data_IF_638554749936
#
_entry.id   IF_638554749936
#
_cell.length_a   1.000
_cell.length_b   1.000
_cell.length_c   1.000
_cell.angle_alpha   90.00
_cell.angle_beta   90.00
_cell.angle_gamma   90.00
#
_symmetry.space_group_name_H-M   'P 1'
#
loop_
_entity.id
_entity.type
_entity.pdbx_description
1 polymer ?
#
# COMPACT_ATOMS: atom_id res chain seq x y z
N UNK A 1 72.24 -11.33 -29.23
CA UNK A 1 71.12 -10.80 -29.89
C UNK A 1 69.53 -10.83 -30.20
N UNK A 2 69.37 -11.33 -31.37
CA UNK A 2 68.73 -11.67 -32.19
C UNK A 2 67.81 -12.48 -30.99
N UNK A 3 68.11 -13.45 -30.74
CA UNK A 3 66.46 -14.35 -30.53
C UNK A 3 66.40 -13.75 -29.17
N UNK A 4 66.70 -12.83 -28.29
CA UNK A 4 66.02 -12.07 -26.83
C UNK A 4 65.12 -10.99 -27.72
N UNK A 5 65.16 -10.86 -28.88
CA UNK A 5 63.89 -9.60 -29.56
C UNK A 5 62.66 -10.10 -30.22
N UNK A 6 62.64 -11.77 -30.74
CA UNK A 6 62.08 -12.94 -31.05
C UNK A 6 60.66 -13.29 -29.71
N UNK A 7 61.57 -13.23 -28.77
CA UNK A 7 60.80 -13.55 -27.50
C UNK A 7 60.14 -12.62 -26.75
N UNK A 8 60.29 -11.43 -26.77
CA UNK A 8 60.01 -9.89 -26.22
C UNK A 8 58.92 -9.74 -27.25
N UNK A 9 59.20 -10.04 -28.57
CA UNK A 9 57.68 -9.55 -29.85
C UNK A 9 56.74 -10.93 -29.76
N UNK A 10 56.72 -11.55 -29.46
CA UNK A 10 56.00 -12.88 -29.21
C UNK A 10 55.03 -12.72 -27.84
N UNK A 11 55.93 -12.05 -26.76
CA UNK A 11 55.39 -12.10 -25.60
C UNK A 11 54.37 -11.03 -25.77
N UNK A 12 54.50 -9.79 -26.45
CA UNK A 12 53.48 -8.29 -26.57
C UNK A 12 52.62 -8.92 -27.33
N UNK A 13 52.48 -10.08 -28.39
CA UNK A 13 51.76 -10.34 -29.30
C UNK A 13 50.74 -11.14 -28.37
N UNK A 14 50.66 -11.80 -27.61
CA UNK A 14 50.54 -12.88 -26.34
C UNK A 14 49.57 -11.82 -25.59
N UNK A 15 50.01 -10.73 -25.13
CA UNK A 15 49.40 -9.91 -24.46
C UNK A 15 48.36 -8.98 -25.05
N UNK A 16 47.87 -9.47 -26.49
CA UNK A 16 46.92 -8.44 -27.25
C UNK A 16 45.93 -9.35 -27.37
N UNK A 17 45.83 -10.65 -27.18
CA UNK A 17 44.75 -11.57 -27.04
C UNK A 17 44.10 -12.01 -26.09
N UNK A 18 43.96 -11.10 -25.01
CA UNK A 18 43.51 -11.73 -23.66
C UNK A 18 42.58 -10.32 -22.77
N UNK A 19 41.73 -9.80 -23.83
CA UNK A 19 40.61 -9.28 -23.41
C UNK A 19 39.24 -9.65 -24.36
N UNK A 20 38.86 -10.68 -24.74
CA UNK A 20 37.29 -10.40 -25.67
C UNK A 20 36.73 -10.68 -23.70
N UNK A 21 36.07 -9.28 -23.75
CA UNK A 21 34.86 -9.24 -22.72
C UNK A 21 33.95 -10.06 -22.97
N UNK A 22 33.39 -11.06 -22.93
CA UNK A 22 32.42 -12.46 -23.22
C UNK A 22 31.35 -11.23 -23.25
N UNK A 23 30.41 -10.85 -23.96
CA UNK A 23 29.04 -10.40 -23.76
C UNK A 23 27.94 -11.00 -22.54
N UNK A 24 28.00 -10.35 -21.94
CA UNK A 24 27.69 -10.64 -21.08
C UNK A 24 25.78 -11.83 -21.35
N UNK A 25 25.35 -12.70 -20.81
CA UNK A 25 24.19 -13.50 -21.18
C UNK A 25 22.79 -13.18 -19.87
N UNK A 26 21.90 -13.30 -21.12
CA UNK A 26 20.35 -12.46 -20.39
C UNK A 26 19.69 -13.06 -21.26
N UNK A 27 17.77 -13.09 -20.20
CA UNK A 27 17.02 -13.68 -21.38
C UNK A 27 15.93 -12.84 -21.75
N UNK A 28 16.48 -11.71 -21.43
CA UNK A 28 15.61 -10.60 -22.32
C UNK A 28 15.99 -9.94 -22.22
N UNK A 29 16.38 -8.75 -23.19
CA UNK A 29 16.93 -7.42 -23.43
C UNK A 29 16.21 -6.34 -23.63
N UNK A 30 15.50 -5.24 -23.26
CA UNK A 30 15.11 -4.07 -23.58
C UNK A 30 15.60 -3.31 -23.85
N UNK A 31 15.65 -2.49 -24.78
CA UNK A 31 16.06 -1.34 -25.46
C UNK A 31 15.57 -0.33 -26.19
N UNK A 32 16.45 1.18 -26.83
CA UNK A 32 16.25 2.03 -27.43
C UNK A 32 15.14 2.86 -26.71
N UNK A 33 14.57 2.59 -25.51
CA UNK A 33 13.33 3.33 -24.83
C UNK A 33 13.96 4.29 -23.39
N UNK A 34 12.87 5.69 -23.72
CA UNK A 34 13.26 6.43 -22.55
C UNK A 34 12.96 5.49 -21.21
N UNK A 35 14.12 5.39 -19.98
CA UNK A 35 13.88 4.89 -18.71
C UNK A 35 13.64 5.89 -17.79
N UNK A 36 12.27 5.35 -17.17
CA UNK A 36 11.93 6.15 -15.91
C UNK A 36 12.02 5.48 -14.97
N UNK A 37 13.15 5.05 -14.03
CA UNK A 37 13.49 4.45 -12.74
C UNK A 37 13.37 4.39 -11.60
N UNK A 38 12.12 5.79 -11.59
CA UNK A 38 11.60 5.37 -10.17
C UNK A 38 12.41 6.42 -9.22
N UNK A 39 13.97 6.70 -9.44
CA UNK A 39 14.45 7.43 -8.64
C UNK A 39 13.93 9.34 -8.53
N UNK A 40 13.12 9.26 -9.53
CA UNK A 40 12.96 10.99 -9.34
C UNK A 40 14.04 11.80 -10.30
N UNK A 41 15.45 10.62 -10.68
CA UNK A 41 16.19 11.40 -11.42
C UNK A 41 15.61 11.72 -13.50
N UNK A 42 16.29 12.62 -13.81
CA UNK A 42 16.10 12.64 -15.57
C UNK A 42 15.64 11.42 -16.20
N UNK A 43 14.99 11.35 -16.60
CA UNK A 43 15.18 9.42 -17.22
C UNK A 43 16.54 9.47 -18.37
N UNK A 44 16.49 8.85 -19.17
CA UNK A 44 17.70 8.24 -19.79
C UNK A 44 17.13 7.11 -20.89
N UNK A 45 17.80 7.35 -21.99
CA UNK A 45 17.82 6.12 -23.01
C UNK A 45 18.84 5.28 -22.95
N UNK A 46 18.92 4.01 -22.47
CA UNK A 46 19.21 2.79 -22.35
C UNK A 46 18.74 1.36 -22.47
N UNK A 47 19.39 0.30 -22.02
CA UNK A 47 18.89 -0.74 -21.58
C UNK A 47 19.08 -1.35 -20.42
N UNK A 48 17.47 -2.73 -20.51
CA UNK A 48 17.62 -3.44 -19.36
C UNK A 48 18.00 -4.43 -19.58
N UNK A 49 18.24 -5.31 -19.18
CA UNK A 49 18.77 -6.96 -19.09
C UNK A 49 17.91 -7.54 -17.79
N UNK A 50 17.34 -9.10 -18.06
CA UNK A 50 16.45 -9.31 -17.42
C UNK A 50 17.03 -11.13 -17.53
N UNK A 51 16.98 -11.65 -16.37
CA UNK A 51 17.61 -12.68 -16.16
C UNK A 51 17.08 -13.80 -14.97
N UNK A 52 16.23 -15.08 -15.66
CA UNK A 52 15.26 -15.38 -14.43
C UNK A 52 14.10 -14.33 -14.51
N UNK A 53 13.83 -14.06 -13.17
CA UNK A 53 12.76 -13.67 -12.31
C UNK A 53 13.80 -11.92 -12.01
N UNK A 54 14.49 -11.54 -12.85
CA UNK A 54 15.49 -10.40 -11.93
C UNK A 54 15.98 -9.69 -12.91
N UNK A 55 16.15 -7.86 -12.62
CA UNK A 55 17.09 -7.01 -13.70
C UNK A 55 18.13 -7.00 -12.91
N UNK A 56 19.11 -7.85 -14.30
CA UNK A 56 20.63 -7.82 -13.85
C UNK A 56 21.49 -6.38 -14.54
N UNK A 57 20.49 -5.30 -15.40
CA UNK A 57 21.45 -4.25 -15.94
C UNK A 57 19.85 -3.37 -16.20
N UNK A 58 20.53 -2.33 -15.72
CA UNK A 58 19.36 -0.82 -16.16
C UNK A 58 20.52 0.16 -16.06
N UNK A 59 20.47 0.61 -17.39
CA UNK A 59 21.33 1.67 -17.29
C UNK A 59 21.76 2.34 -18.60
N UNK A 60 22.87 2.80 -19.18
CA UNK A 60 22.86 3.54 -20.46
C UNK A 60 23.08 2.06 -21.79
N UNK A 61 23.13 2.26 -22.81
CA UNK A 61 23.78 1.48 -24.04
C UNK A 61 24.80 0.33 -23.56
N UNK A 62 24.13 -0.91 -23.52
CA UNK A 62 25.14 -2.31 -23.40
C UNK A 62 24.23 -3.36 -24.31
N UNK A 63 25.62 -3.71 -24.57
CA UNK A 63 25.02 -5.12 -25.67
C UNK A 63 25.02 -6.13 -24.51
N UNK A 64 23.85 -6.84 -24.70
CA UNK A 64 23.75 -8.49 -23.93
C UNK A 64 23.29 -9.65 -24.88
N UNK A 65 24.09 -10.85 -24.72
CA UNK A 65 23.29 -11.96 -25.84
C UNK A 65 22.04 -12.36 -25.25
N UNK A 66 21.11 -12.12 -25.89
CA UNK A 66 19.77 -12.36 -25.28
C UNK A 66 19.08 -13.79 -25.80
N UNK A 67 18.24 -14.55 -25.33
CA UNK A 67 16.73 -15.02 -25.56
C UNK A 67 15.84 -14.39 -26.85
N UNK A 68 15.71 -13.25 -26.03
CA UNK A 68 14.37 -11.93 -26.83
C UNK A 68 14.98 -10.60 -26.36
N UNK A 69 14.82 -9.95 -27.77
CA UNK A 69 14.94 -8.84 -27.71
C UNK A 69 13.73 -8.09 -27.96
N UNK A 70 13.70 -7.05 -27.05
CA UNK A 70 12.59 -6.15 -26.85
C UNK A 70 12.79 -4.63 -27.40
N UNK A 71 12.46 -4.09 -28.78
CA UNK A 71 12.72 -2.77 -29.21
C UNK A 71 11.74 -1.97 -28.42
N UNK A 72 12.21 -0.96 -27.80
CA UNK A 72 11.32 -0.08 -27.14
C UNK A 72 11.43 1.04 -27.65
N UNK A 73 12.10 1.56 -28.98
CA UNK A 73 12.06 2.73 -29.37
C UNK A 73 11.50 3.63 -29.92
N UNK A 74 11.25 4.74 -29.31
CA UNK A 74 9.78 5.95 -29.16
C UNK A 74 8.90 4.92 -27.90
N UNK A 75 9.33 4.84 -27.24
CA UNK A 75 8.44 4.58 -26.03
C UNK A 75 9.09 5.05 -24.44
N UNK A 76 8.39 5.13 -23.48
CA UNK A 76 8.70 4.85 -22.14
C UNK A 76 8.90 3.77 -21.54
N UNK A 77 10.00 3.62 -20.54
CA UNK A 77 10.15 2.29 -19.68
C UNK A 77 10.37 2.90 -18.53
N UNK A 78 9.23 2.08 -17.99
CA UNK A 78 9.02 2.14 -16.50
C UNK A 78 8.59 0.61 -15.60
N UNK A 79 8.84 0.96 -14.16
CA UNK A 79 8.50 -0.24 -13.12
C UNK A 79 7.09 -0.63 -13.64
N UNK A 80 6.45 -1.67 -13.43
CA UNK A 80 5.08 -1.89 -13.24
C UNK A 80 4.58 -0.70 -12.07
N UNK A 81 3.31 -0.52 -12.15
CA UNK A 81 2.49 0.50 -11.08
C UNK A 81 1.98 -0.22 -9.86
N UNK A 82 2.69 0.17 -8.88
CA UNK A 82 1.52 -0.28 -7.40
C UNK A 82 0.39 0.38 -7.33
N UNK A 83 -0.48 -0.58 -7.43
CA UNK A 83 -2.34 0.01 -6.83
C UNK A 83 -2.22 -0.12 -5.34
N UNK A 84 -1.67 0.81 -4.53
CA UNK A 84 -1.77 0.80 -3.16
C UNK A 84 -3.03 0.68 -2.57
N UNK A 85 -4.02 1.12 -2.98
CA UNK A 85 -5.50 0.29 -2.76
C UNK A 85 -6.38 0.23 -3.32
N UNK A 86 -6.26 -1.16 -3.75
CA UNK A 86 -7.16 -2.19 -4.20
C UNK A 86 -8.15 -3.00 -3.16
N UNK A 87 -9.79 -2.49 -3.68
CA UNK A 87 -10.55 -3.56 -3.19
C UNK A 87 -10.72 -4.64 -3.94
N UNK A 88 -10.26 -5.19 -4.66
CA UNK A 88 -10.32 -6.41 -5.98
C UNK A 88 -10.25 -7.79 -5.15
N UNK A 89 -9.74 -7.84 -3.97
CA UNK A 89 -10.02 -9.20 -3.57
C UNK A 89 -10.72 -9.89 -3.71
N UNK A 90 -12.29 -9.82 -3.13
CA UNK A 90 -13.31 -10.46 -3.37
C UNK A 90 -13.73 -10.93 -5.20
N UNK A 91 -13.03 -9.75 -5.97
CA UNK A 91 -13.18 -9.92 -7.37
C UNK A 91 -12.17 -11.06 -8.28
N UNK A 92 -10.91 -10.73 -7.66
CA UNK A 92 -9.43 -11.75 -8.22
C UNK A 92 -10.17 -13.15 -7.49
N UNK A 93 -10.88 -13.23 -6.86
CA UNK A 93 -11.47 -14.91 -6.32
C UNK A 93 -12.15 -15.53 -7.25
N UNK A 94 -12.60 -14.45 -8.06
CA UNK A 94 -14.24 -15.31 -9.02
C UNK A 94 -13.12 -15.05 -10.69
N UNK A 95 -12.54 -13.81 -10.84
CA UNK A 95 -11.78 -13.54 -12.17
C UNK A 95 -10.08 -13.24 -11.64
N UNK A 96 -9.17 -14.06 -11.79
CA UNK A 96 -7.93 -13.89 -11.62
C UNK A 96 -6.79 -12.93 -12.20
N UNK A 97 -7.72 -12.66 -13.46
CA UNK A 97 -6.74 -11.84 -14.49
C UNK A 97 -6.46 -10.62 -14.77
N UNK A 98 -7.37 -9.77 -13.83
CA UNK A 98 -6.75 -8.60 -13.16
C UNK A 98 -6.82 -7.43 -14.23
N UNK A 99 -7.53 -8.01 -15.42
CA UNK A 99 -7.16 -7.51 -16.64
C UNK A 99 -7.74 -5.71 -16.82
N UNK A 100 -8.51 -5.21 -15.58
CA UNK A 100 -8.15 -3.55 -15.58
C UNK A 100 -7.58 -3.21 -14.78
N UNK A 101 -6.57 -3.58 -14.26
CA UNK A 101 -4.87 -3.45 -13.65
C UNK A 101 -4.00 -4.01 -14.60
N UNK A 102 -3.66 -5.09 -14.94
CA UNK A 102 -2.90 -5.08 -15.94
C UNK A 102 -2.77 -4.25 -17.33
N UNK A 103 -4.38 -3.72 -17.73
CA UNK A 103 -4.05 -2.94 -19.04
C UNK A 103 -3.31 -1.38 -18.46
N UNK A 104 -3.65 -1.09 -17.46
CA UNK A 104 -2.93 0.53 -17.36
C UNK A 104 -1.42 0.21 -16.85
N UNK A 105 -1.04 -1.21 -16.68
CA UNK A 105 0.26 -1.20 -15.75
C UNK A 105 0.56 -1.29 -14.78
N UNK A 106 -0.51 -1.90 -13.92
CA UNK A 106 -0.67 -2.09 -12.48
C UNK A 106 0.14 -3.80 -12.32
N UNK A 107 1.08 -4.46 -11.45
CA UNK A 107 1.65 -5.48 -11.37
C UNK A 107 1.56 -5.57 -10.44
N UNK A 108 1.28 -4.98 -9.06
CA UNK A 108 0.77 -5.12 -7.92
C UNK A 108 0.18 -4.49 -7.41
N UNK A 109 -0.91 -5.05 -6.77
CA UNK A 109 -2.84 -4.71 -5.86
C UNK A 109 -2.08 -5.01 -4.12
N UNK A 110 -2.27 -3.66 -3.80
CA UNK A 110 -2.27 -4.00 -2.02
C UNK A 110 -3.46 -3.76 -1.64
N UNK A 111 -3.95 -4.88 -0.49
CA UNK A 111 -4.99 -4.63 -0.26
C UNK A 111 -5.64 -4.30 1.69
N UNK A 112 -6.18 -4.30 2.04
CA UNK A 112 -6.39 -3.67 3.62
C UNK A 112 -6.40 -2.36 4.04
N UNK A 113 -7.26 -1.57 3.50
CA UNK A 113 -7.88 -0.30 3.61
C UNK A 113 -9.00 -0.73 4.72
N UNK A 114 -8.60 0.18 6.11
CA UNK A 114 -9.70 -0.26 7.07
C UNK A 114 -10.03 -1.95 7.55
N UNK A 115 -10.49 -3.04 6.73
CA UNK A 115 -10.46 -4.63 6.65
C UNK A 115 -9.82 -5.07 5.82
N UNK A 116 -9.37 -6.25 6.08
CA UNK A 116 -9.02 -7.16 5.26
C UNK A 116 -9.23 -8.31 5.27
N UNK A 117 -9.04 -9.30 4.30
CA UNK A 117 -9.56 -10.62 3.97
C UNK A 117 -9.50 -11.28 5.10
N UNK A 118 -8.45 -11.94 5.84
CA UNK A 118 -8.04 -12.42 7.36
C UNK A 118 -8.17 -11.51 8.32
N UNK A 119 -7.66 -11.36 9.70
CA UNK A 119 -8.49 -12.96 10.36
C UNK A 119 -10.12 -12.94 9.96
N UNK A 120 -10.52 -14.02 10.35
CA UNK A 120 -12.32 -14.30 10.50
C UNK A 120 -12.32 -15.66 11.36
N UNK A 121 -13.44 -14.87 11.90
CA UNK A 121 -13.69 -15.93 12.63
C UNK A 121 -12.83 -16.11 14.23
N UNK A 122 -13.48 -17.09 15.32
CA UNK A 122 -13.00 -16.71 16.73
C UNK A 122 -11.01 -17.82 15.90
N UNK A 123 -10.44 -17.66 16.66
CA UNK A 123 -8.86 -18.28 16.95
C UNK A 123 -9.82 -19.78 17.46
N UNK A 124 -9.38 -20.93 16.92
CA UNK A 124 -9.55 -22.33 17.75
C UNK A 124 -10.78 -22.59 16.72
N UNK A 125 -11.30 -22.31 16.07
CA UNK A 125 -12.98 -22.48 15.51
C UNK A 125 -12.50 -22.84 13.96
N UNK A 126 -13.01 -24.20 13.84
CA UNK A 126 -13.22 -24.66 12.44
C UNK A 126 -12.92 -23.87 11.44
N UNK A 127 -13.99 -22.96 11.54
CA UNK A 127 -14.10 -22.30 10.47
C UNK A 127 -12.90 -20.87 10.50
N UNK A 128 -12.49 -21.14 11.54
CA UNK A 128 -11.38 -19.70 11.74
C UNK A 128 -10.68 -19.34 10.30
N UNK A 129 -10.59 -18.22 9.90
CA UNK A 129 -9.27 -18.00 8.42
C UNK A 129 -8.46 -16.93 9.52
N UNK A 130 -7.43 -17.34 9.04
CA UNK A 130 -6.42 -16.53 9.28
C UNK A 130 -5.66 -15.24 8.28
N UNK A 131 -4.84 -14.62 8.51
CA UNK A 131 -4.37 -13.43 7.52
C UNK A 131 -3.96 -13.85 6.66
N UNK A 132 -2.61 -14.92 6.71
CA UNK A 132 -1.86 -15.87 5.88
C UNK A 132 -3.20 -16.82 4.90
N UNK A 133 -3.59 -17.65 5.40
CA UNK A 133 -4.69 -18.51 4.48
C UNK A 133 -5.65 -17.95 3.91
N UNK A 134 -5.89 -16.43 4.14
CA UNK A 134 -6.52 -15.79 3.23
C UNK A 134 -6.03 -15.52 2.18
N UNK A 135 -4.64 -14.53 2.30
CA UNK A 135 -3.93 -14.35 0.77
C UNK A 135 -3.60 -15.63 0.26
N UNK A 136 -3.08 -16.97 0.64
CA UNK A 136 -3.41 -18.25 0.49
C UNK A 136 -4.59 -18.66 -0.50
N UNK A 137 -5.59 -18.40 -0.60
CA UNK A 137 -6.73 -18.22 -1.49
C UNK A 137 -6.46 -17.80 -2.79
N UNK A 138 -5.98 -16.31 -2.94
CA UNK A 138 -5.77 -15.60 -3.97
C UNK A 138 -4.29 -16.44 -4.62
N UNK A 139 -3.68 -17.27 -4.47
CA UNK A 139 -2.15 -17.64 -4.66
C UNK A 139 -3.01 -19.06 -5.39
N UNK A 140 -3.61 -19.45 -4.51
CA UNK A 140 -4.86 -21.10 -5.17
C UNK A 140 -5.71 -20.57 -6.63
N UNK A 141 -5.84 -18.61 -6.68
CA UNK A 141 -6.74 -18.79 -7.46
C UNK A 141 -6.08 -18.09 -8.90
N UNK A 142 -4.98 -18.49 -9.22
CA UNK A 142 -3.65 -17.90 -10.21
C UNK A 142 -3.77 -16.37 -10.74
N UNK A 143 -4.42 -15.69 -9.69
CA UNK A 143 -4.39 -13.74 -9.74
C UNK A 143 -3.02 -13.70 -10.58
N UNK A 144 -3.14 -12.61 -11.70
CA UNK A 144 -2.41 -12.55 -12.97
C UNK A 144 -1.30 -11.62 -12.34
N UNK A 145 -1.71 -10.21 -11.37
CA UNK A 145 -1.03 -9.18 -10.79
C UNK A 145 -0.56 -10.16 -9.42
N UNK A 146 0.96 -9.35 -9.08
CA UNK A 146 1.55 -9.64 -7.56
C UNK A 146 0.65 -8.76 -6.75
N UNK A 147 -0.12 -9.64 -5.42
CA UNK A 147 -0.61 -8.91 -4.31
C UNK A 147 -0.25 -9.17 -2.76
N UNK A 148 -0.59 -8.09 -2.01
CA UNK A 148 0.22 -7.93 -0.77
C UNK A 148 -1.20 -7.51 -0.36
N UNK A 149 -0.97 -7.21 1.52
CA UNK A 149 -1.95 -6.93 2.23
C UNK A 149 -1.89 -6.27 3.53
N UNK A 150 -1.87 -5.09 3.86
CA UNK A 150 -2.24 -4.76 5.24
C UNK A 150 -3.08 -5.46 6.40
N UNK A 151 -2.92 -5.84 7.30
CA UNK A 151 -4.27 -6.24 8.20
C UNK A 151 -4.56 -4.60 8.57
N UNK A 152 -6.23 -5.01 8.25
CA UNK A 152 -7.14 -4.01 8.63
C UNK A 152 -6.89 -3.70 10.21
N UNK A 153 -6.98 -2.77 10.51
CA UNK A 153 -7.21 -2.38 11.76
C UNK A 153 -9.17 -2.58 12.62
N UNK A 154 -9.92 -2.11 11.52
CA UNK A 154 -11.07 -2.48 11.85
C UNK A 154 -11.45 -4.18 11.83
N UNK A 155 -10.49 -4.75 11.22
CA UNK A 155 -10.49 -6.34 11.21
C UNK A 155 -10.31 -6.49 12.40
N UNK A 156 -9.26 -6.28 12.92
CA UNK A 156 -8.49 -6.90 14.54
C UNK A 156 -10.05 -5.98 14.92
N UNK A 157 -10.10 -5.03 15.25
CA UNK A 157 -11.24 -4.34 15.97
C UNK A 157 -12.49 -5.29 16.04
N UNK A 158 -12.76 -5.31 15.08
CA UNK A 158 -14.27 -6.19 15.16
C UNK A 158 -14.28 -7.85 15.29
N UNK A 159 -13.25 -8.55 15.95
CA UNK A 159 -12.90 -9.64 15.90
C UNK A 159 -12.72 -9.57 17.66
N UNK A 160 -12.46 -9.18 17.93
CA UNK A 160 -12.34 -8.63 19.32
C UNK A 160 -13.16 -7.93 19.97
N UNK A 161 -13.68 -7.05 19.70
CA UNK A 161 -14.54 -5.48 20.04
C UNK A 161 -16.12 -5.95 19.48
N UNK A 162 -16.08 -6.23 18.15
CA UNK A 162 -17.15 -6.18 17.20
C UNK A 162 -17.55 -4.56 16.98
N UNK A 163 -18.51 -4.24 16.92
CA UNK A 163 -19.19 -2.78 16.38
C UNK A 163 -19.69 -1.92 17.43
N UNK A 164 -18.99 -2.77 18.78
CA UNK A 164 -19.31 -1.52 19.66
C UNK A 164 -18.80 -0.19 19.86
N UNK A 165 -19.21 1.24 19.82
CA UNK A 165 -18.82 2.01 20.34
C UNK A 165 -18.11 2.41 21.56
N UNK A 166 -16.73 2.58 21.73
CA UNK A 166 -15.66 2.08 22.87
C UNK A 166 -14.82 2.29 23.38
N UNK A 167 -14.05 2.16 23.87
CA UNK A 167 -12.44 2.12 23.66
C UNK A 167 -12.44 0.33 24.02
N UNK A 168 -11.17 0.23 23.62
CA UNK A 168 -10.80 -1.17 24.13
C UNK A 168 -10.72 -1.57 25.53
N UNK A 169 -11.08 -2.35 26.21
CA UNK A 169 -10.74 -3.20 27.43
C UNK A 169 -8.60 -2.81 27.49
N UNK A 170 -8.17 -2.98 28.34
CA UNK A 170 -7.05 -3.83 28.49
C UNK A 170 -6.25 -4.89 27.94
N UNK A 171 -7.21 -6.06 28.44
CA UNK A 171 -7.10 -7.01 28.30
C UNK A 171 -7.93 -7.17 26.35
N UNK A 172 -8.68 -7.06 25.95
CA UNK A 172 -8.80 -7.14 24.33
C UNK A 172 -7.69 -6.21 23.62
N UNK A 173 -7.17 -4.79 24.43
CA UNK A 173 -6.29 -4.31 23.50
C UNK A 173 -4.45 -5.50 23.55
N UNK A 174 -4.83 -5.99 24.22
CA UNK A 174 -3.63 -7.42 24.67
C UNK A 174 -4.13 -8.51 23.41
N UNK A 175 -5.18 -8.74 22.91
CA UNK A 175 -5.71 -9.97 22.70
C UNK A 175 -5.10 -9.80 21.05
N UNK A 176 -5.54 -8.03 20.62
CA UNK A 176 -5.55 -6.95 19.68
C UNK A 176 -4.30 -6.96 19.37
N UNK A 177 -3.24 -6.55 19.85
CA UNK A 177 -1.82 -7.05 19.85
C UNK A 177 -1.36 -8.04 19.29
N UNK A 178 -1.74 -9.15 20.09
CA UNK A 178 -1.37 -10.78 19.55
C UNK A 178 -1.58 -11.25 17.96
N UNK A 179 -3.02 -10.43 18.03
CA UNK A 179 -3.53 -10.92 16.46
C UNK A 179 -2.99 -10.39 15.63
N UNK A 180 -2.26 -8.74 15.53
CA UNK A 180 -1.79 -8.10 14.98
C UNK A 180 0.13 -8.93 14.44
N UNK A 181 0.53 -9.70 15.65
CA UNK A 181 1.81 -10.29 15.65
C UNK A 181 1.67 -11.44 15.14
N UNK A 182 0.72 -12.23 14.91
CA UNK A 182 0.37 -13.52 14.10
C UNK A 182 0.07 -13.17 12.82
N UNK A 183 -0.64 -12.14 12.32
CA UNK A 183 -0.93 -11.27 10.78
C UNK A 183 0.68 -10.90 10.19
N UNK A 184 1.69 -10.54 10.96
CA UNK A 184 2.40 -9.76 10.47
C UNK A 184 3.82 -11.39 10.43
N UNK A 185 4.10 -12.04 11.32
CA UNK A 185 4.61 -13.09 10.88
C UNK A 185 3.60 -13.97 10.21
N UNK A 186 2.43 -14.02 9.44
CA UNK A 186 2.08 -14.96 8.37
C UNK A 186 2.35 -13.65 7.35
N UNK A 187 2.81 -12.46 6.81
CA UNK A 187 3.40 -12.00 5.42
C UNK A 187 2.39 -10.41 5.62
N UNK A 188 1.40 -10.03 6.53
CA UNK A 188 0.89 -8.48 6.43
C UNK A 188 2.40 -7.63 6.38
N UNK A 189 2.15 -6.49 5.54
CA UNK A 189 2.73 -5.23 5.24
C UNK A 189 2.79 -4.64 6.14
N UNK A 190 2.00 -4.34 7.46
CA UNK A 190 1.81 -3.55 8.55
C UNK A 190 0.04 -3.20 8.69
N UNK A 191 -0.53 -2.30 9.43
CA UNK A 191 -1.82 -2.07 9.93
C UNK A 191 -2.16 -1.09 8.67
N UNK A 192 -3.66 -1.20 8.32
CA UNK A 192 -4.31 -0.53 7.45
C UNK A 192 -5.17 0.18 8.48
N UNK A 193 -5.92 1.32 8.12
CA UNK A 193 -6.77 1.89 9.12
C UNK A 193 -7.74 2.56 7.97
N UNK A 194 -9.12 3.10 8.26
CA UNK A 194 -10.01 3.69 7.61
C UNK A 194 -10.82 4.49 8.76
N UNK A 195 -11.00 5.48 8.81
CA UNK A 195 -10.96 6.29 10.65
C UNK A 195 -12.20 6.97 9.89
N UNK A 196 -12.89 6.97 8.87
CA UNK A 196 -14.35 7.68 8.85
C UNK A 196 -15.37 6.60 8.53
N UNK A 197 -15.05 4.94 8.90
CA UNK A 197 -16.00 3.96 8.69
C UNK A 197 -16.13 3.75 9.99
N UNK A 198 -17.65 3.07 10.59
CA UNK A 198 -17.21 2.38 11.90
C UNK A 198 -17.11 0.62 11.50
N UNK A 199 -16.48 0.16 12.20
CA UNK A 199 -15.96 0.22 13.49
C UNK A 199 -15.04 0.82 13.84
N UNK A 200 -13.84 1.13 12.49
CA UNK A 200 -12.38 1.66 12.77
C UNK A 200 -12.33 3.30 13.04
N UNK A 201 -13.47 3.90 13.64
CA UNK A 201 -13.67 5.30 13.60
C UNK A 201 -13.90 5.48 15.41
N UNK A 202 -14.17 4.21 15.94
CA UNK A 202 -14.85 3.86 16.93
C UNK A 202 -13.27 4.02 17.98
N UNK A 203 -12.02 3.76 17.25
CA UNK A 203 -10.78 3.79 17.98
C UNK A 203 -10.16 4.73 17.99
N UNK A 204 -9.26 4.70 19.14
CA UNK A 204 -8.89 6.25 19.54
C UNK A 204 -6.98 6.14 19.28
N UNK A 205 -6.96 7.35 19.01
CA UNK A 205 -5.40 7.49 18.70
C UNK A 205 -4.04 6.46 19.53
N UNK A 206 -4.53 6.47 20.93
CA UNK A 206 -3.65 5.15 21.88
C UNK A 206 -3.63 3.71 21.70
N UNK A 207 -5.12 3.30 21.02
CA UNK A 207 -5.67 2.24 20.29
C UNK A 207 -4.56 1.52 19.07
N UNK A 208 -4.75 2.81 17.94
CA UNK A 208 -3.77 2.76 16.90
C UNK A 208 -2.41 2.41 17.23
N UNK A 209 -1.74 3.56 18.12
CA UNK A 209 -0.90 3.94 18.94
C UNK A 209 -0.07 2.27 19.18
N UNK A 210 -1.07 1.78 19.88
CA UNK A 210 -0.51 0.27 20.60
C UNK A 210 -0.20 -0.88 19.69
N UNK A 211 -1.41 -1.01 18.45
CA UNK A 211 -1.39 -1.91 17.15
C UNK A 211 0.04 -2.01 16.20
N UNK A 212 -0.12 -0.53 16.15
CA UNK A 212 1.59 0.23 15.35
C UNK A 212 2.57 -0.22 16.08
N UNK A 213 2.90 -0.29 17.09
CA UNK A 213 4.07 -0.52 17.85
C UNK A 213 4.72 -2.30 18.03
N UNK A 214 3.32 -2.74 17.81
CA UNK A 214 3.58 -4.35 17.23
C UNK A 214 4.19 -4.38 15.72
N UNK A 215 3.07 -4.12 14.88
CA UNK A 215 3.90 -4.18 13.47
C UNK A 215 5.41 -3.94 13.43
N UNK A 216 5.41 -2.17 13.95
CA UNK A 216 6.64 -1.25 13.51
C UNK A 216 7.87 -2.36 14.50
N UNK A 217 7.97 -3.96 15.36
CA UNK A 217 8.73 -4.77 15.50
C UNK A 217 9.46 -5.84 14.20
N UNK A 218 8.10 -5.99 13.45
CA UNK A 218 8.44 -6.65 12.28
C UNK A 218 8.94 -5.90 11.18
N UNK A 219 9.02 -4.61 11.16
CA UNK A 219 9.37 -4.03 9.69
C UNK A 219 8.44 -3.00 9.25
N UNK A 220 7.04 -3.05 10.01
CA UNK A 220 6.03 -3.18 9.01
C UNK A 220 5.61 -1.55 8.64
N UNK A 221 4.40 -0.91 8.58
CA UNK A 221 4.47 0.22 8.24
C UNK A 221 2.35 0.43 8.25
N UNK A 222 2.26 1.71 8.67
CA UNK A 222 1.25 2.18 8.96
C UNK A 222 0.75 3.03 7.77
N UNK A 223 -0.80 2.73 6.98
CA UNK A 223 -1.10 3.49 6.31
C UNK A 223 -2.89 3.74 6.46
N UNK A 224 -3.27 4.48 5.90
CA UNK A 224 -4.53 5.19 6.52
C UNK A 224 -5.62 5.75 5.73
N UNK A 225 -6.78 5.42 5.24
CA UNK A 225 -7.38 6.71 5.25
C UNK A 225 -7.69 7.83 6.38
N UNK A 226 -7.61 8.66 6.52
CA UNK A 226 -7.38 9.79 7.84
C UNK A 226 -8.58 9.50 8.26
N UNK A 227 -8.58 10.20 9.47
CA UNK A 227 -10.08 10.63 10.41
C UNK A 227 -11.03 11.55 9.45
N UNK A 228 -10.28 12.42 9.12
CA UNK A 228 -11.07 13.74 8.30
C UNK A 228 -10.08 14.15 7.35
N UNK A 229 -10.53 14.36 5.82
CA UNK A 229 -10.26 14.51 4.76
C UNK A 229 -10.91 15.97 4.46
N UNK A 230 -11.77 16.37 5.33
CA UNK A 230 -12.39 17.65 4.77
C UNK A 230 -12.12 18.66 5.86
N UNK A 231 -12.81 19.84 6.66
CA UNK A 231 -12.07 20.51 7.23
C UNK A 231 -11.44 20.50 8.56
N UNK A 232 -11.30 19.32 9.10
CA UNK A 232 -10.59 18.98 10.01
C UNK A 232 -8.93 17.83 9.53
N UNK A 233 -8.91 18.43 8.26
CA UNK A 233 -8.13 17.51 7.70
C UNK A 233 -6.43 17.55 8.54
N UNK A 234 -6.31 19.16 8.57
CA UNK A 234 -4.96 19.01 9.83
C UNK A 234 -4.59 18.28 10.87
N UNK A 235 -5.69 18.20 11.43
CA UNK A 235 -5.94 17.32 12.68
C UNK A 235 -5.78 15.97 12.68
N UNK A 236 -6.22 15.75 11.82
CA UNK A 236 -6.21 14.12 11.18
C UNK A 236 -5.06 13.51 10.36
N UNK A 237 -4.34 14.58 10.18
CA UNK A 237 -2.64 14.63 9.64
C UNK A 237 -2.04 14.39 10.87
N UNK A 238 -2.21 15.55 11.45
CA UNK A 238 -1.54 15.65 13.27
C UNK A 238 -1.69 14.06 13.99
N UNK A 239 -2.47 13.47 13.87
CA UNK A 239 -3.05 12.24 14.52
C UNK A 239 -2.32 10.87 13.64
N UNK A 240 -2.03 10.99 12.35
CA UNK A 240 -1.34 10.05 11.64
C UNK A 240 0.22 10.51 11.65
N UNK A 241 0.91 11.68 11.65
CA UNK A 241 1.95 11.37 12.09
C UNK A 241 2.49 11.54 13.91
N UNK A 242 1.64 11.68 14.74
CA UNK A 242 1.79 11.33 16.03
C UNK A 242 1.75 10.12 16.35
N UNK A 243 0.85 8.50 15.12
CA UNK A 243 0.62 7.64 15.61
C UNK A 243 2.46 6.93 15.04
N UNK A 244 2.65 7.53 13.51
CA UNK A 244 3.96 7.02 13.07
C UNK A 244 5.38 7.45 14.39
N UNK A 245 5.35 8.77 15.27
CA UNK A 245 6.13 8.75 15.92
C UNK A 245 6.37 8.40 16.80
N UNK A 246 4.92 8.09 17.51
CA UNK A 246 4.74 7.25 18.54
C UNK A 246 4.93 5.50 18.82
N UNK A 247 4.98 5.14 17.54
CA UNK A 247 4.86 3.69 16.89
C UNK A 247 6.18 3.66 16.73
N UNK A 248 7.17 4.63 16.27
CA UNK A 248 8.68 4.83 15.25
C UNK A 248 8.50 3.92 14.11
N UNK A 249 6.98 4.02 13.32
CA UNK A 249 6.82 2.97 12.15
C UNK A 249 6.60 4.45 10.74
N UNK A 250 7.06 3.74 9.66
CA UNK A 250 6.67 4.69 8.53
C UNK A 250 5.26 4.36 8.36
N UNK A 251 4.65 5.71 8.08
CA UNK A 251 3.58 5.59 7.68
C UNK A 251 2.88 6.84 6.06
N UNK A 252 1.90 6.10 5.71
CA UNK A 252 1.60 6.76 4.34
C UNK A 252 0.18 6.87 4.13
N UNK A 253 -0.35 8.22 3.63
CA UNK A 253 -1.93 8.45 3.21
C UNK A 253 -1.93 8.02 2.11
N UNK A 254 -3.30 7.09 2.84
CA UNK A 254 -4.13 6.70 1.41
C UNK A 254 -4.69 8.08 0.68
N UNK A 255 -4.67 8.29 -0.17
CA UNK A 255 -5.52 9.26 -1.19
C UNK A 255 -5.53 10.53 -1.10
N UNK A 256 -4.10 11.18 -0.52
CA UNK A 256 -4.15 12.55 0.01
C UNK A 256 -4.94 13.37 -0.77
N UNK A 257 -5.61 14.04 -0.12
CA UNK A 257 -6.58 15.41 -0.57
C UNK A 257 -6.94 16.25 0.72
N UNK A 258 -7.74 17.21 0.00
CA UNK A 258 -8.23 18.25 0.78
C UNK A 258 -9.74 18.39 -0.39
N UNK A 259 -10.85 17.24 0.74
CA UNK A 259 -11.95 17.16 0.10
C UNK A 259 -12.61 18.46 0.39
N UNK A 260 -13.96 19.46 -0.35
CA UNK A 260 -14.71 20.33 -0.54
C UNK A 260 -13.42 21.49 -1.05
N UNK A 261 -14.86 22.11 -2.06
CA UNK A 261 -13.84 23.17 -2.58
C UNK A 261 -13.69 24.53 -1.14
N UNK A 262 -14.38 23.99 -0.23
CA UNK A 262 -13.87 25.32 0.77
C UNK A 262 -12.48 25.39 1.28
N UNK A 263 -11.71 24.07 1.44
CA UNK A 263 -10.47 23.46 1.73
C UNK A 263 -9.75 23.50 1.48
N UNK A 264 -9.58 23.83 -0.14
CA UNK A 264 -8.95 23.21 -1.38
C UNK A 264 -7.29 24.27 -0.80
N UNK A 265 -7.21 25.59 -0.16
CA UNK A 265 -6.08 26.23 0.48
C UNK A 265 -5.33 25.63 1.75
N UNK A 266 -5.93 24.64 2.26
CA UNK A 266 -5.38 23.76 3.42
C UNK A 266 -4.21 22.57 2.34
N UNK A 267 -4.37 22.46 1.59
CA UNK A 267 -3.19 21.53 0.72
C UNK A 267 -1.76 21.72 0.87
N UNK A 268 -1.73 23.25 0.59
CA UNK A 268 0.13 23.50 0.86
C UNK A 268 -0.18 23.64 2.27
N UNK A 269 -0.68 23.47 3.04
CA UNK A 269 -0.23 23.37 4.70
C UNK A 269 -0.26 22.19 5.40
N UNK A 270 -1.02 21.39 4.06
CA UNK A 270 -1.12 19.48 4.36
C UNK A 270 0.62 19.25 4.03
N UNK A 271 1.19 19.69 2.89
CA UNK A 271 2.16 19.44 1.86
C UNK A 271 3.54 19.89 3.21
N UNK A 272 3.45 21.40 3.64
CA UNK A 272 4.27 21.65 4.43
C UNK A 272 4.08 20.99 5.71
N UNK A 273 3.13 20.69 6.47
CA UNK A 273 3.35 19.31 7.58
C UNK A 273 3.67 18.57 7.32
N UNK A 274 3.97 17.18 6.32
CA UNK A 274 4.79 15.79 5.70
C UNK A 274 5.85 16.50 5.70
N UNK A 275 6.53 17.18 4.84
CA UNK A 275 7.87 17.89 4.70
C UNK A 275 8.68 18.31 5.80
N UNK A 276 7.69 19.07 6.60
CA UNK A 276 8.52 18.80 8.01
C UNK A 276 8.74 17.36 8.92
N UNK A 277 7.54 16.89 9.11
CA UNK A 277 7.86 15.91 9.41
C UNK A 277 8.92 14.98 9.14
N UNK A 278 8.65 14.71 7.29
CA UNK A 278 9.97 14.42 6.63
C UNK A 278 11.56 14.53 7.25
N UNK A 279 11.55 16.14 7.34
CA UNK A 279 12.95 16.63 7.66
C UNK A 279 13.54 16.27 9.07
N UNK A 280 12.16 15.92 10.09
CA UNK A 280 12.50 15.44 11.58
C UNK A 280 13.21 14.04 11.75
N UNK A 281 12.97 13.04 9.92
CA UNK A 281 13.44 11.79 9.77
C UNK A 281 12.11 10.59 9.86
N UNK A 282 10.82 11.53 10.32
CA UNK A 282 9.19 10.40 9.98
C UNK A 282 9.88 9.94 8.45
N UNK A 283 9.64 8.58 8.36
CA UNK A 283 9.13 8.00 6.73
C UNK A 283 7.95 8.32 6.52
N UNK A 284 7.37 9.51 5.51
CA UNK A 284 6.09 9.36 5.16
C UNK A 284 5.91 9.77 4.26
N UNK A 285 4.67 8.85 3.31
CA UNK A 285 4.74 8.55 1.76
C UNK A 285 2.90 9.32 1.78
N UNK A 286 2.63 9.11 0.79
CA UNK A 286 1.07 9.13 0.45
C UNK A 286 1.24 8.67 -1.35
N UNK A 287 -0.07 7.95 -1.57
CA UNK A 287 -0.79 7.88 -2.30
C UNK A 287 -1.77 8.87 -3.20
N UNK A 288 -2.08 8.86 -4.47
CA UNK A 288 -3.00 9.21 -5.10
C UNK A 288 -4.17 8.62 -6.47
N UNK A 289 -4.78 8.77 -6.48
CA UNK A 289 -5.17 8.31 -7.87
C UNK A 289 -5.05 9.36 -8.81
N UNK A 290 -6.19 8.73 -10.24
CA UNK A 290 -5.88 9.82 -11.20
C UNK A 290 -7.13 10.39 -11.42
N UNK A 291 -7.87 10.39 -11.00
CA UNK A 291 -9.50 10.95 -11.18
C UNK A 291 -9.65 12.27 -10.44
N UNK A 292 -10.33 12.96 -11.20
CA UNK A 292 -10.68 15.04 -10.78
C UNK A 292 -12.06 14.57 -9.90
N UNK A 293 -12.15 13.38 -9.57
CA UNK A 293 -13.57 12.74 -9.09
C UNK A 293 -13.40 11.62 -7.42
N UNK A 294 -13.84 11.68 -6.09
CA UNK A 294 -14.07 10.88 -5.90
C UNK A 294 -15.54 10.47 -5.35
N UNK A 295 -15.24 8.67 -5.00
CA UNK A 295 -16.21 8.42 -4.73
C UNK A 295 -15.95 7.13 -3.49
N UNK A 296 -16.96 6.85 -2.40
CA UNK A 296 -17.33 6.49 -1.10
C UNK A 296 -18.76 5.17 -1.60
N UNK A 297 -18.97 4.54 -0.49
CA UNK A 297 -20.17 3.80 -0.25
C UNK A 297 -20.89 4.95 0.80
N UNK A 298 -21.93 4.65 0.70
CA UNK A 298 -23.41 5.36 1.69
C UNK A 298 -23.04 5.28 3.28
N UNK A 299 -22.08 4.51 3.47
CA UNK A 299 -21.57 4.35 5.22
C UNK A 299 -20.86 5.46 5.66
N UNK A 300 -19.93 6.05 4.36
CA UNK A 300 -18.91 7.34 4.72
C UNK A 300 -20.20 8.47 4.99
N UNK A 301 -21.33 8.43 4.36
CA UNK A 301 -22.04 9.83 4.29
C UNK A 301 -23.15 9.86 6.42
N UNK A 302 -23.16 8.10 6.27
CA UNK A 302 -23.99 8.52 7.59
C UNK A 302 -23.29 8.61 8.84
N UNK A 303 -23.57 9.53 9.90
CA UNK A 303 -23.10 9.32 10.88
C UNK A 303 -22.61 8.28 11.58
N UNK A 304 -21.37 7.51 12.62
CA UNK A 304 -21.06 6.58 12.55
C UNK A 304 -21.20 5.89 13.90
N UNK A 305 -22.72 6.89 15.11
CA UNK A 305 -23.20 6.82 15.97
C UNK A 305 -24.06 6.18 15.62
N UNK A 306 -24.58 6.29 14.46
CA UNK A 306 -26.14 5.10 13.56
C UNK A 306 -25.88 3.37 13.25
N UNK A 307 -24.18 3.53 13.21
CA UNK A 307 -23.54 2.21 12.60
C UNK A 307 -23.53 1.08 13.73
N UNK A 308 -23.68 1.98 14.89
CA UNK A 308 -22.80 1.03 16.50
C UNK A 308 -23.77 -0.54 16.35
N UNK A 309 -23.06 -1.36 16.80
CA UNK A 309 -23.44 -2.65 16.96
C UNK A 309 -23.81 -3.41 15.67
N UNK A 310 -23.51 -2.71 14.32
CA UNK A 310 -23.24 -3.38 13.02
C UNK A 310 -25.03 -3.23 12.61
N UNK A 311 -24.96 -3.64 10.90
CA UNK A 311 -25.87 -3.40 9.80
C UNK A 311 -27.34 -3.63 10.37
N UNK A 312 -27.43 -4.75 11.10
CA UNK A 312 -28.50 -5.28 11.62
C UNK A 312 -29.17 -4.36 12.66
N UNK A 313 -28.17 -3.60 13.52
CA UNK A 313 -28.48 -3.11 14.45
C UNK A 313 -28.49 -1.41 14.40
N UNK A 314 -27.82 -1.30 13.09
CA UNK A 314 -28.40 0.31 12.16
C UNK A 314 -29.41 0.31 11.38
N UNK A 315 -29.97 -0.34 10.58
CA UNK A 315 -31.40 -0.96 10.39
C UNK A 315 -32.35 -1.12 11.34
N UNK A 316 -32.24 -1.16 12.15
CA UNK A 316 -33.14 -1.17 13.33
C UNK A 316 -33.21 0.32 13.82
N UNK A 317 -32.00 0.95 13.90
CA UNK A 317 -32.12 2.28 14.24
C UNK A 317 -32.86 3.44 13.46
N UNK A 318 -32.24 2.99 12.43
CA UNK A 318 -33.38 3.95 11.38
C UNK A 318 -34.61 3.89 11.46
N UNK A 319 -34.93 2.73 11.74
CA UNK A 319 -36.79 2.28 11.82
C UNK A 319 -37.20 3.37 12.79
N UNK A 320 -36.72 3.60 13.96
CA UNK A 320 -36.90 4.44 15.28
C UNK A 320 -36.92 5.80 14.71
N UNK A 321 -38.49 6.79 15.40
CA UNK A 321 -38.75 7.65 15.22
C UNK A 321 -37.42 8.81 15.67
N UNK A 322 -37.00 8.92 16.88
CA UNK A 322 -36.34 9.52 17.50
C UNK A 322 -34.69 9.22 16.95
N UNK A 323 -33.99 8.05 16.95
CA UNK A 323 -32.70 8.06 15.95
C UNK A 323 -32.85 8.78 14.64
N UNK A 324 -33.92 8.72 13.88
CA UNK A 324 -34.64 8.98 12.46
C UNK A 324 -33.71 10.55 12.30
N UNK A 325 -35.01 11.21 13.64
CA UNK A 325 -35.36 12.42 13.65
C UNK A 325 -33.65 13.01 13.71
N UNK A 326 -32.63 12.83 14.72
CA UNK A 326 -31.49 12.97 15.20
C UNK A 326 -30.67 12.84 13.89
N UNK A 327 -30.77 11.92 13.02
CA UNK A 327 -29.74 11.49 11.82
C UNK A 327 -29.83 12.10 10.56
N UNK A 328 -31.21 12.81 10.77
CA UNK A 328 -31.89 13.96 9.65
C UNK A 328 -31.17 15.34 9.82
N UNK A 329 -30.62 15.36 11.30
CA UNK A 329 -30.58 17.13 11.88
C UNK A 329 -28.77 16.77 11.40
N UNK A 330 -28.32 15.73 11.75
CA UNK A 330 -26.75 15.68 11.29
C UNK A 330 -26.56 15.70 10.39
N UNK A 331 -27.03 14.94 9.14
CA UNK A 331 -27.15 15.53 7.90
C UNK A 331 -27.52 16.65 7.43
N UNK A 332 -28.35 17.19 8.08
CA UNK A 332 -28.70 18.55 7.31
C UNK A 332 -27.57 19.55 7.66
N UNK A 333 -27.05 19.07 8.52
CA UNK A 333 -25.86 20.11 9.10
C UNK A 333 -24.47 19.92 8.55
N UNK A 334 -24.38 18.92 8.05
CA UNK A 334 -23.03 17.88 7.31
C UNK A 334 -23.55 18.64 5.39
N UNK A 335 -24.56 18.94 5.38
CA UNK A 335 -24.63 19.16 4.09
C UNK A 335 -24.79 20.86 4.29
N UNK A 336 -24.90 21.66 4.98
CA UNK A 336 -24.92 23.21 4.87
C UNK A 336 -23.41 23.70 5.20
N UNK A 337 -22.06 22.51 4.86
CA UNK A 337 -21.39 22.99 5.27
C UNK A 337 -20.32 22.68 4.05
#
# INVERSE_FOLDING_TARGET
MKLKHYILTIAVFLCILGCQTETPSCDTVIQGGMIYDGTGEQPFEGTIAIKDDKIIYVGKHKEFEATSTIDATGKAIAPGFINMLSWGYGNLKNDGRSLSDLKQGVTLEVFGEGTSAGPKGKSGDEKYLSFGAAMDTLEKSKVSTNVASFLGAATVRIQHIGYANRKATKEELVAMQITVEKAMKEGAMGIGSSLIYAPGDYADTDELVALNKIASKFGGMYISHMRNEDNKVLDALDELLLIAEKANIPAEIYHLKTSRKPNWHLLDTVIAKVEKARAKGLRITADMYTYNASSTGLTGVIPTWVQEGGHRAWINRMKQAEPRKRLLVDIRKELAQ
#
